data_IF_003569829106
#
_entry.id   IF_003569829106
#
_cell.length_a   1.000
_cell.length_b   1.000
_cell.length_c   1.000
_cell.angle_alpha   90.00
_cell.angle_beta   90.00
_cell.angle_gamma   90.00
#
_symmetry.space_group_name_H-M   'P 1'
#
loop_
_entity.id
_entity.type
_entity.pdbx_description
1 polymer ?
#
# COMPACT_ATOMS: atom_id res chain seq x y z
N UNK A 1 -77.84 76.93 -45.16
CA UNK A 1 -76.34 76.35 -44.84
C UNK A 1 -75.81 76.53 -46.01
N UNK A 2 -74.54 77.42 -46.05
CA UNK A 2 -73.68 77.82 -47.43
C UNK A 2 -72.81 77.04 -47.74
N UNK A 3 -72.52 77.03 -48.91
CA UNK A 3 -71.58 75.96 -49.94
C UNK A 3 -70.43 75.69 -48.72
N UNK A 4 -69.94 76.74 -47.92
CA UNK A 4 -68.79 76.62 -47.48
C UNK A 4 -68.68 75.80 -46.11
N UNK A 5 -70.13 76.06 -45.16
CA UNK A 5 -70.46 75.05 -44.24
C UNK A 5 -70.55 73.63 -44.50
N UNK A 6 -71.02 73.31 -45.71
CA UNK A 6 -71.10 71.77 -46.24
C UNK A 6 -70.30 71.07 -46.65
N UNK A 7 -68.94 72.23 -47.26
CA UNK A 7 -67.38 71.81 -47.91
C UNK A 7 -66.54 71.34 -46.40
N UNK A 8 -66.65 72.33 -45.14
CA UNK A 8 -65.97 72.18 -43.52
C UNK A 8 -66.78 71.03 -43.10
N UNK A 9 -67.52 70.62 -43.33
CA UNK A 9 -68.39 69.44 -42.56
C UNK A 9 -67.95 67.96 -43.46
N UNK A 10 -67.78 67.92 -44.93
CA UNK A 10 -67.14 66.91 -45.56
C UNK A 10 -65.66 66.70 -45.22
N UNK A 11 -65.00 67.55 -45.47
CA UNK A 11 -63.47 67.63 -44.72
C UNK A 11 -63.60 66.91 -43.22
N UNK A 12 -63.76 67.54 -42.47
CA UNK A 12 -63.87 67.07 -41.18
C UNK A 12 -64.29 65.59 -40.73
N UNK A 13 -65.82 64.86 -41.69
CA UNK A 13 -66.14 64.13 -41.77
C UNK A 13 -64.64 62.99 -42.69
N UNK A 14 -64.08 63.79 -43.45
CA UNK A 14 -63.00 62.68 -44.26
C UNK A 14 -62.11 62.20 -42.99
N UNK A 15 -61.58 63.27 -42.09
CA UNK A 15 -60.56 63.44 -41.76
C UNK A 15 -60.75 62.49 -40.40
N UNK A 16 -62.45 62.85 -40.24
CA UNK A 16 -62.46 61.86 -38.61
C UNK A 16 -62.28 60.19 -38.38
N UNK A 17 -63.15 60.19 -40.52
CA UNK A 17 -62.84 58.83 -40.52
C UNK A 17 -61.54 58.17 -40.84
N UNK A 18 -60.44 58.58 -41.47
CA UNK A 18 -59.20 58.71 -41.70
C UNK A 18 -58.30 58.64 -40.29
N UNK A 19 -58.53 59.31 -39.36
CA UNK A 19 -57.69 59.10 -38.08
C UNK A 19 -58.49 57.87 -37.69
N UNK A 20 -60.16 57.34 -37.32
CA UNK A 20 -60.31 56.57 -36.88
C UNK A 20 -59.81 55.24 -37.45
N UNK A 21 -59.86 54.78 -38.58
CA UNK A 21 -58.84 54.13 -39.26
C UNK A 21 -57.59 54.02 -39.16
N UNK A 22 -56.68 54.73 -38.69
CA UNK A 22 -54.95 54.96 -38.95
C UNK A 22 -54.94 54.52 -37.56
N UNK A 23 -55.76 54.85 -36.07
CA UNK A 23 -55.24 54.62 -34.94
C UNK A 23 -55.94 52.96 -34.77
N UNK A 24 -56.84 52.08 -35.27
CA UNK A 24 -57.31 50.85 -35.60
C UNK A 24 -56.50 50.20 -35.86
N UNK A 25 -55.51 50.71 -36.98
CA UNK A 25 -54.80 49.58 -37.59
C UNK A 25 -53.44 49.96 -36.61
N UNK A 26 -52.88 51.16 -36.30
CA UNK A 26 -51.60 51.37 -35.59
C UNK A 26 -52.22 50.26 -34.25
N UNK A 27 -53.64 50.25 -33.72
CA UNK A 27 -53.42 48.92 -32.48
C UNK A 27 -53.49 48.03 -32.80
N UNK A 28 -54.15 47.21 -33.96
CA UNK A 28 -53.70 46.06 -34.68
C UNK A 28 -52.71 45.50 -34.82
N UNK A 29 -51.63 46.46 -35.30
CA UNK A 29 -50.27 46.27 -35.48
C UNK A 29 -49.12 46.31 -34.49
N UNK A 30 -49.55 47.01 -33.37
CA UNK A 30 -48.88 47.11 -31.85
C UNK A 30 -49.75 45.89 -31.38
N UNK A 31 -50.32 45.31 -31.37
CA UNK A 31 -51.23 43.90 -30.63
C UNK A 31 -50.32 42.60 -31.59
N UNK A 32 -50.42 42.76 -32.85
CA UNK A 32 -49.82 41.78 -33.49
C UNK A 32 -48.14 41.98 -33.22
N UNK A 33 -47.76 42.78 -32.95
CA UNK A 33 -46.29 43.08 -32.94
C UNK A 33 -45.50 41.84 -31.42
N UNK A 34 -45.11 41.01 -32.11
CA UNK A 34 -44.69 39.45 -31.47
C UNK A 34 -43.89 40.01 -30.24
N UNK A 35 -43.16 40.98 -30.08
CA UNK A 35 -41.92 41.79 -29.79
C UNK A 35 -41.71 41.04 -27.78
N UNK A 36 -43.00 40.90 -27.18
CA UNK A 36 -42.81 40.53 -26.17
C UNK A 36 -43.13 39.02 -25.65
N UNK A 37 -43.62 38.41 -26.93
CA UNK A 37 -43.51 36.80 -26.92
C UNK A 37 -42.02 36.63 -26.85
N UNK A 38 -41.25 36.92 -28.28
CA UNK A 38 -39.74 36.74 -28.24
C UNK A 38 -39.51 36.92 -27.09
N UNK A 39 -38.85 37.91 -26.54
CA UNK A 39 -38.49 38.89 -24.92
C UNK A 39 -38.80 37.34 -23.62
N UNK A 40 -39.92 36.90 -24.33
CA UNK A 40 -40.30 35.86 -22.74
C UNK A 40 -39.55 34.63 -23.63
N UNK A 41 -39.56 34.31 -24.44
CA UNK A 41 -38.57 32.82 -25.58
C UNK A 41 -37.15 33.23 -25.00
N UNK A 42 -36.87 34.25 -24.66
CA UNK A 42 -35.28 34.27 -25.03
C UNK A 42 -34.92 34.69 -23.52
N UNK A 43 -35.63 35.05 -22.45
CA UNK A 43 -35.41 35.23 -20.97
C UNK A 43 -36.06 33.88 -20.55
N UNK A 44 -36.44 32.96 -21.02
CA UNK A 44 -36.62 31.44 -20.46
C UNK A 44 -35.52 30.96 -20.74
N UNK A 45 -34.89 30.82 -21.77
CA UNK A 45 -33.53 30.34 -22.68
C UNK A 45 -32.62 30.94 -21.97
N UNK A 46 -32.42 31.58 -21.51
CA UNK A 46 -31.56 32.73 -20.70
C UNK A 46 -31.19 31.68 -19.03
N UNK A 47 -32.31 31.69 -18.39
CA UNK A 47 -32.84 30.97 -17.03
C UNK A 47 -32.09 29.50 -17.72
N UNK A 48 -32.70 28.81 -18.18
CA UNK A 48 -32.11 27.46 -19.17
C UNK A 48 -31.23 27.30 -18.75
N UNK A 49 -29.86 28.19 -19.62
CA UNK A 49 -29.02 27.49 -19.65
C UNK A 49 -28.09 28.12 -18.79
N UNK A 50 -28.16 29.20 -17.97
CA UNK A 50 -27.70 29.73 -16.69
C UNK A 50 -27.60 28.74 -15.99
N UNK A 51 -29.03 28.04 -15.25
CA UNK A 51 -29.24 26.89 -14.51
C UNK A 51 -28.47 26.13 -14.77
N UNK A 52 -28.37 25.53 -16.01
CA UNK A 52 -27.64 24.18 -16.55
C UNK A 52 -26.02 24.70 -16.52
N UNK A 53 -25.73 25.55 -17.01
CA UNK A 53 -24.21 26.14 -16.80
C UNK A 53 -23.83 26.12 -15.14
N UNK A 54 -24.65 26.43 -14.54
CA UNK A 54 -24.24 26.58 -12.89
C UNK A 54 -23.82 25.30 -12.17
N UNK A 55 -25.39 24.10 -12.97
CA UNK A 55 -25.49 22.93 -12.12
C UNK A 55 -24.02 22.26 -12.61
N UNK A 56 -23.57 21.71 -14.12
CA UNK A 56 -22.68 21.61 -14.54
C UNK A 56 -21.36 22.31 -13.55
N UNK A 57 -21.27 23.40 -13.71
CA UNK A 57 -19.90 24.24 -13.17
C UNK A 57 -19.41 23.60 -11.53
N UNK A 58 -20.83 23.32 -10.86
CA UNK A 58 -20.98 23.13 -9.35
C UNK A 58 -20.00 21.81 -9.16
N UNK A 59 -20.85 20.82 -9.99
CA UNK A 59 -20.24 19.38 -9.98
C UNK A 59 -18.74 19.56 -10.49
N UNK A 60 -18.63 19.53 -11.85
CA UNK A 60 -16.87 19.77 -11.72
C UNK A 60 -16.18 20.40 -10.36
N UNK A 61 -16.67 21.15 -10.30
CA UNK A 61 -15.92 21.60 -9.12
C UNK A 61 -15.86 20.96 -8.17
N UNK A 62 -16.88 20.53 -7.32
CA UNK A 62 -16.94 19.45 -6.66
C UNK A 62 -16.30 18.20 -6.61
N UNK A 63 -15.66 17.82 -8.04
CA UNK A 63 -15.00 16.47 -8.45
C UNK A 63 -13.70 16.56 -8.22
N UNK A 64 -13.37 18.32 -8.48
CA UNK A 64 -11.83 18.65 -8.72
C UNK A 64 -11.15 18.92 -6.84
N UNK A 65 -12.15 19.26 -6.51
CA UNK A 65 -12.14 19.90 -4.82
C UNK A 65 -11.96 18.23 -4.01
N UNK A 66 -12.85 17.46 -4.23
CA UNK A 66 -12.04 15.88 -4.07
C UNK A 66 -11.21 15.46 -4.19
N UNK A 67 -10.53 15.25 -5.56
CA UNK A 67 -9.34 14.50 -6.18
C UNK A 67 -8.62 15.41 -5.31
N UNK A 68 -8.08 16.57 -5.29
CA UNK A 68 -6.84 17.46 -4.55
C UNK A 68 -7.01 17.14 -3.52
N UNK A 69 -8.46 17.06 -3.01
CA UNK A 69 -8.39 16.45 -1.14
C UNK A 69 -7.83 15.07 -0.82
N UNK A 70 -7.76 14.24 -1.59
CA UNK A 70 -7.39 13.29 -1.61
C UNK A 70 -5.94 12.99 -2.02
N UNK A 71 -5.06 13.96 -3.12
CA UNK A 71 -3.98 14.00 -3.28
C UNK A 71 -3.11 14.89 -2.17
N UNK A 72 -3.53 15.44 -1.65
CA UNK A 72 -2.92 16.40 -0.29
C UNK A 72 -3.28 15.46 0.87
N UNK A 73 -3.87 14.43 1.18
CA UNK A 73 -3.58 13.38 1.93
C UNK A 73 -2.48 11.92 1.99
N UNK A 74 -2.34 11.70 0.43
CA UNK A 74 -1.89 11.07 0.33
C UNK A 74 -0.14 12.00 0.17
N UNK A 75 0.11 12.71 -0.15
CA UNK A 75 1.52 13.69 -0.09
C UNK A 75 1.55 13.78 1.45
N UNK A 76 0.65 14.03 2.24
CA UNK A 76 0.97 13.92 3.90
C UNK A 76 1.29 12.51 4.31
N UNK A 77 0.86 11.56 3.57
CA UNK A 77 1.29 9.80 4.07
C UNK A 77 2.36 9.78 3.95
N UNK A 78 2.96 10.21 2.71
CA UNK A 78 4.13 9.89 1.91
C UNK A 78 5.30 10.88 2.84
N UNK A 79 4.53 11.78 3.58
CA UNK A 79 6.01 12.67 4.55
C UNK A 79 6.08 11.87 5.98
N UNK A 80 5.14 11.26 6.43
CA UNK A 80 5.18 10.01 7.49
C UNK A 80 6.05 8.79 7.10
N UNK A 81 6.33 8.43 6.10
CA UNK A 81 6.65 7.33 5.73
C UNK A 81 8.28 7.71 5.52
N UNK A 82 9.04 8.59 4.48
CA UNK A 82 9.94 9.09 4.83
C UNK A 82 10.62 9.45 6.25
N UNK A 83 9.66 10.04 7.21
CA UNK A 83 10.50 10.46 8.28
C UNK A 83 10.40 8.89 9.38
N UNK A 84 9.94 7.96 8.98
CA UNK A 84 9.60 6.61 9.51
C UNK A 84 11.10 5.95 8.98
N UNK A 85 10.61 5.62 7.34
CA UNK A 85 12.43 5.23 7.26
C UNK A 85 14.11 5.73 7.35
N UNK A 86 13.67 6.98 7.52
CA UNK A 86 15.26 7.63 8.41
C UNK A 86 15.36 6.83 9.63
N UNK A 87 14.32 7.08 10.37
CA UNK A 87 14.35 5.92 11.55
C UNK A 87 15.00 4.88 11.68
N UNK A 88 13.97 3.89 10.86
CA UNK A 88 14.62 2.99 10.66
C UNK A 88 16.01 2.43 10.18
N UNK A 89 16.74 3.37 9.15
CA UNK A 89 18.29 3.60 8.90
C UNK A 89 19.18 3.99 10.18
N UNK A 90 18.44 4.77 10.77
CA UNK A 90 19.42 4.95 12.54
C UNK A 90 19.64 4.13 13.39
N UNK A 91 18.35 3.11 13.38
CA UNK A 91 18.14 1.86 14.52
C UNK A 91 19.05 0.94 13.59
N UNK A 92 19.21 1.19 11.96
CA UNK A 92 20.00 -0.51 11.78
C UNK A 92 21.24 0.05 11.64
N UNK A 93 21.92 0.88 11.68
CA UNK A 93 23.15 1.57 12.07
C UNK A 93 23.71 1.33 13.41
N UNK A 94 22.94 1.39 14.45
CA UNK A 94 23.10 0.92 15.74
C UNK A 94 23.02 -0.09 15.93
N UNK A 95 22.30 -1.16 15.38
CA UNK A 95 22.39 -2.62 15.62
C UNK A 95 23.75 -3.09 15.44
N UNK A 96 24.44 -2.40 14.02
CA UNK A 96 25.88 -2.84 13.26
C UNK A 96 27.10 -2.15 13.69
N UNK A 97 26.64 -1.06 14.87
CA UNK A 97 27.71 -0.61 15.71
C UNK A 97 27.60 -1.72 16.79
N UNK A 98 26.49 -2.17 17.74
CA UNK A 98 26.70 -3.10 18.66
C UNK A 98 26.89 -4.44 18.03
N UNK A 99 26.58 -4.79 16.94
CA UNK A 99 27.30 -6.09 16.45
C UNK A 99 28.90 -6.11 16.31
N UNK A 100 29.25 -5.42 15.78
CA UNK A 100 30.72 -4.82 15.64
C UNK A 100 31.54 -4.44 16.99
N UNK A 101 30.61 -3.95 18.10
CA UNK A 101 31.79 -4.14 19.21
C UNK A 101 31.48 -5.51 19.68
N UNK A 102 30.51 -6.27 19.75
CA UNK A 102 30.34 -8.06 19.84
C UNK A 102 31.54 -8.27 19.35
N UNK A 103 31.32 -8.50 18.14
CA UNK A 103 32.53 -9.23 17.53
C UNK A 103 33.95 -9.15 18.24
N UNK A 104 34.30 -7.76 18.67
CA UNK A 104 35.53 -6.71 18.87
C UNK A 104 36.00 -7.53 20.20
N UNK A 105 35.08 -7.52 21.11
CA UNK A 105 34.86 -8.25 22.62
C UNK A 105 35.22 -9.84 22.28
N UNK A 106 34.57 -10.39 21.65
CA UNK A 106 34.56 -11.99 21.68
C UNK A 106 36.04 -12.24 21.08
N UNK A 107 36.49 -11.64 19.95
CA UNK A 107 38.16 -11.93 19.36
C UNK A 107 39.10 -11.73 20.87
N UNK A 108 38.74 -10.43 21.75
CA UNK A 108 39.34 -9.83 22.59
C UNK A 108 39.77 -11.74 23.42
N UNK A 109 38.60 -11.74 23.70
CA UNK A 109 38.07 -13.16 25.16
C UNK A 109 39.03 -14.24 24.57
N UNK A 110 38.79 -14.57 23.23
CA UNK A 110 39.20 -15.68 22.38
C UNK A 110 40.69 -15.47 22.24
N UNK A 111 41.58 -14.02 22.33
CA UNK A 111 43.04 -14.10 22.34
C UNK A 111 43.77 -14.86 23.86
N UNK A 112 43.06 -13.94 25.02
CA UNK A 112 43.39 -14.45 26.50
C UNK A 112 43.05 -15.23 26.78
N UNK A 113 42.04 -16.14 26.55
CA UNK A 113 41.58 -17.58 26.91
C UNK A 113 42.78 -18.38 26.43
N UNK A 114 43.31 -18.51 24.97
CA UNK A 114 44.44 -19.24 24.11
C UNK A 114 45.43 -18.37 24.66
N UNK A 115 46.23 -17.34 25.70
CA UNK A 115 46.94 -16.97 26.26
C UNK A 115 47.21 -17.78 27.69
N UNK A 116 46.15 -17.75 27.95
CA UNK A 116 46.04 -18.42 29.08
C UNK A 116 46.33 -19.77 29.52
N UNK A 117 45.68 -20.73 28.38
CA UNK A 117 45.49 -21.56 28.04
C UNK A 117 47.48 -22.56 27.83
N UNK A 118 47.91 -21.83 26.74
CA UNK A 118 49.62 -21.48 26.81
C UNK A 118 49.96 -21.45 28.38
N UNK A 119 49.75 -20.03 28.87
CA UNK A 119 50.59 -20.50 30.58
C UNK A 119 50.29 -21.89 31.11
N UNK A 120 49.21 -22.23 31.12
CA UNK A 120 48.58 -23.23 31.80
C UNK A 120 49.55 -24.39 31.01
N UNK A 121 49.72 -24.79 30.35
CA UNK A 121 50.65 -25.89 29.13
C UNK A 121 52.04 -25.67 29.47
N UNK A 122 52.25 -24.81 29.57
CA UNK A 122 53.88 -24.28 29.67
C UNK A 122 54.55 -24.76 31.31
N UNK A 123 53.35 -24.72 32.31
CA UNK A 123 53.44 -25.62 33.78
C UNK A 123 53.35 -26.86 33.63
N UNK A 124 52.31 -27.89 32.79
CA UNK A 124 51.98 -29.56 32.44
C UNK A 124 52.64 -29.85 31.43
N UNK A 125 53.43 -30.48 31.29
CA UNK A 125 54.28 -30.91 29.56
C UNK A 125 53.82 -32.48 30.35
N UNK A 126 52.35 -32.73 29.78
CA UNK A 126 52.52 -34.50 29.29
C UNK A 126 51.32 -34.74 28.45
N UNK A 127 51.07 -35.33 27.22
CA UNK A 127 50.71 -35.88 26.44
C UNK A 127 49.00 -36.12 26.23
N UNK A 128 49.13 -36.32 24.79
CA UNK A 128 48.38 -36.39 24.34
C UNK A 128 47.01 -36.23 23.45
N UNK A 129 47.63 -35.76 22.13
CA UNK A 129 46.34 -36.84 20.78
C UNK A 129 44.80 -36.08 20.74
N UNK A 130 44.87 -35.19 19.58
CA UNK A 130 44.08 -35.55 18.25
C UNK A 130 42.36 -35.79 18.36
N UNK A 131 41.72 -34.79 17.99
CA UNK A 131 40.12 -35.33 17.28
C UNK A 131 40.30 -34.45 16.29
N UNK A 132 39.83 -35.47 15.00
CA UNK A 132 39.48 -34.56 13.90
C UNK A 132 37.73 -34.64 13.94
N UNK A 133 37.05 -33.39 13.26
CA UNK A 133 35.55 -33.32 13.98
C UNK A 133 35.08 -34.26 12.40
N UNK A 134 34.25 -34.63 13.14
CA UNK A 134 33.06 -35.87 12.27
C UNK A 134 31.58 -35.25 13.95
N UNK A 135 30.91 -34.69 13.37
CA UNK A 135 29.78 -34.50 13.90
C UNK A 135 29.12 -35.87 14.32
N UNK A 136 29.22 -36.38 16.06
CA UNK A 136 28.94 -37.89 16.20
C UNK A 136 27.83 -37.71 15.41
N UNK A 137 27.00 -39.10 15.42
CA UNK A 137 26.05 -39.87 15.14
C UNK A 137 24.48 -39.63 15.97
N UNK A 138 25.10 -39.58 17.14
CA UNK A 138 24.00 -39.03 18.08
C UNK A 138 23.58 -37.43 18.30
N UNK A 139 24.19 -36.75 17.22
CA UNK A 139 23.70 -34.90 17.65
C UNK A 139 22.94 -34.89 15.99
N UNK A 140 23.67 -35.84 15.57
CA UNK A 140 22.60 -35.67 13.80
C UNK A 140 21.45 -36.27 14.27
N UNK A 141 20.88 -37.29 14.79
CA UNK A 141 19.46 -38.08 14.78
C UNK A 141 18.83 -36.88 16.10
N UNK A 142 19.60 -36.49 17.20
CA UNK A 142 18.96 -35.21 17.71
C UNK A 142 18.07 -34.21 17.04
N UNK A 143 19.16 -33.78 16.01
CA UNK A 143 18.96 -32.34 15.15
C UNK A 143 17.26 -32.98 14.25
N UNK A 144 17.54 -34.16 13.69
CA UNK A 144 16.39 -34.69 13.22
C UNK A 144 15.53 -34.71 13.97
N UNK A 145 15.29 -35.26 15.30
CA UNK A 145 14.47 -35.10 16.05
C UNK A 145 13.66 -34.18 16.14
N UNK A 146 14.26 -33.44 16.25
CA UNK A 146 13.75 -31.40 16.84
C UNK A 146 13.24 -31.14 15.51
N UNK A 147 13.63 -31.25 14.23
CA UNK A 147 12.91 -31.03 12.82
C UNK A 147 11.61 -31.42 12.77
N UNK A 148 11.53 -33.00 12.63
CA UNK A 148 10.61 -33.45 12.50
C UNK A 148 9.19 -33.15 13.71
N UNK A 149 9.33 -32.78 15.14
CA UNK A 149 8.57 -32.00 16.07
C UNK A 149 7.71 -30.60 15.17
N UNK A 150 8.46 -30.37 15.18
CA UNK A 150 8.18 -28.65 14.53
C UNK A 150 7.77 -28.84 13.17
N UNK A 151 8.27 -29.62 12.28
CA UNK A 151 7.22 -29.89 11.08
C UNK A 151 6.14 -30.37 11.14
N UNK A 152 6.06 -31.24 12.38
CA UNK A 152 4.80 -32.13 12.29
C UNK A 152 3.40 -31.39 13.66
N UNK A 153 4.33 -30.37 13.83
CA UNK A 153 3.36 -29.30 15.08
C UNK A 153 2.66 -28.15 13.90
N UNK A 154 3.10 -28.27 12.76
CA UNK A 154 2.53 -26.84 11.42
C UNK A 154 1.59 -28.26 10.77
N UNK A 155 1.11 -29.15 11.20
CA UNK A 155 0.26 -29.67 10.44
C UNK A 155 -1.39 -29.33 10.49
N UNK A 156 -1.64 -28.35 9.71
CA UNK A 156 -3.04 -28.32 9.80
C UNK A 156 -3.58 -28.79 8.62
N UNK A 157 -3.69 -30.22 8.09
CA UNK A 157 -4.67 -31.08 7.43
C UNK A 157 -3.82 -30.52 5.73
N UNK A 158 -2.65 -30.40 5.46
CA UNK A 158 -2.01 -29.79 4.10
C UNK A 158 -1.42 -31.06 4.01
N UNK A 159 -1.48 -31.52 3.00
CA UNK A 159 -0.47 -32.73 1.96
C UNK A 159 1.66 -32.27 2.18
N UNK A 160 1.77 -33.19 2.64
CA UNK A 160 3.26 -33.59 2.78
C UNK A 160 4.02 -32.91 2.08
N UNK A 161 3.73 -33.03 0.67
CA UNK A 161 4.59 -32.68 -0.36
C UNK A 161 4.20 -30.92 -0.15
N UNK A 162 3.24 -30.26 0.04
CA UNK A 162 3.35 -29.07 -0.10
C UNK A 162 4.13 -28.29 1.52
N UNK A 163 3.72 -28.99 2.82
CA UNK A 163 4.83 -28.89 3.35
C UNK A 163 6.67 -28.90 3.42
N UNK A 164 6.57 -29.44 2.46
CA UNK A 164 8.50 -29.68 2.63
C UNK A 164 8.83 -28.47 1.58
N UNK A 165 7.65 -27.80 0.70
CA UNK A 165 7.67 -26.70 0.10
C UNK A 165 7.97 -25.55 0.94
N UNK A 166 6.65 -25.31 1.86
CA UNK A 166 6.72 -24.65 2.56
C UNK A 166 8.18 -23.81 3.39
N UNK A 167 8.75 -25.21 4.04
CA UNK A 167 9.96 -25.39 5.06
C UNK A 167 11.07 -25.06 4.00
N UNK A 168 11.45 -25.42 2.58
CA UNK A 168 12.18 -24.91 1.92
C UNK A 168 11.95 -23.76 1.76
N UNK A 169 10.77 -22.93 1.51
CA UNK A 169 10.59 -21.55 1.41
C UNK A 169 10.87 -20.67 2.61
N UNK A 170 10.69 -20.60 3.85
CA UNK A 170 10.80 -20.45 4.82
C UNK A 170 12.21 -20.39 4.93
N UNK A 171 12.84 -21.18 4.79
CA UNK A 171 14.10 -21.58 5.21
C UNK A 171 14.55 -20.71 4.02
N UNK A 172 14.54 -20.11 2.88
CA UNK A 172 15.02 -19.45 2.03
C UNK A 172 14.70 -17.88 2.72
N UNK A 173 13.74 -17.32 2.90
CA UNK A 173 13.42 -16.87 3.94
C UNK A 173 14.17 -15.74 4.68
N UNK A 174 14.45 -16.82 5.76
CA UNK A 174 15.27 -16.80 6.54
C UNK A 174 16.39 -16.79 6.61
N UNK A 175 17.48 -17.26 5.42
CA UNK A 175 19.14 -17.13 5.68
C UNK A 175 18.98 -16.57 4.03
N UNK A 176 18.34 -17.08 3.82
CA UNK A 176 18.98 -16.12 2.03
C UNK A 176 19.21 -17.38 0.83
N UNK A 177 19.76 -18.64 1.73
CA UNK A 177 20.18 -19.64 0.92
C UNK A 177 19.25 -20.84 0.22
N UNK A 178 19.74 -21.43 -1.31
CA UNK A 178 18.33 -21.96 -1.60
C UNK A 178 18.50 -23.54 -1.05
N UNK A 179 17.99 -24.07 -0.35
CA UNK A 179 18.15 -25.51 -0.35
C UNK A 179 16.98 -26.29 -1.05
N UNK A 180 17.12 -27.29 -1.76
CA UNK A 180 16.05 -28.37 -2.39
C UNK A 180 15.02 -28.79 -1.26
N UNK A 181 13.71 -29.50 -2.07
CA UNK A 181 12.83 -29.57 -1.61
C UNK A 181 13.09 -31.33 -1.09
N UNK A 182 13.82 -31.96 -2.06
CA UNK A 182 14.23 -33.42 -1.79
C UNK A 182 14.96 -33.12 -0.41
N UNK A 183 16.10 -32.30 -0.51
CA UNK A 183 17.15 -32.37 0.65
C UNK A 183 16.18 -31.95 2.02
N UNK A 184 14.85 -31.27 2.36
CA UNK A 184 14.38 -31.35 3.46
C UNK A 184 13.69 -32.29 3.64
N UNK A 185 13.11 -32.90 2.53
CA UNK A 185 12.32 -34.62 2.62
C UNK A 185 13.24 -35.35 3.05
N UNK A 186 14.47 -35.68 2.53
CA UNK A 186 15.44 -36.25 2.70
C UNK A 186 16.08 -36.48 4.64
N UNK A 187 15.74 -35.42 4.79
CA UNK A 187 16.28 -35.11 6.23
C UNK A 187 14.82 -35.66 7.10
N UNK A 188 13.88 -35.35 7.07
CA UNK A 188 12.62 -35.45 7.64
C UNK A 188 12.61 -36.90 8.08
N UNK A 189 13.24 -37.81 6.61
CA UNK A 189 12.95 -39.59 6.76
C UNK A 189 13.96 -40.16 6.83
N UNK A 190 15.14 -38.75 7.64
CA UNK A 190 16.38 -39.93 8.41
C UNK A 190 16.93 -40.59 7.18
N UNK A 191 17.30 -39.75 5.79
CA UNK A 191 17.49 -40.52 4.70
C UNK A 191 19.03 -39.82 4.35
N UNK A 192 20.02 -40.70 4.41
CA UNK A 192 21.22 -40.10 3.87
C UNK A 192 22.17 -39.54 5.02
N UNK A 193 23.38 -38.93 4.35
CA UNK A 193 24.07 -38.27 5.62
C UNK A 193 24.24 -36.72 5.03
N UNK A 194 23.49 -35.79 5.36
CA UNK A 194 23.42 -34.12 5.02
C UNK A 194 25.09 -33.43 5.79
N UNK A 195 25.47 -32.87 4.53
CA UNK A 195 26.24 -31.68 5.25
C UNK A 195 26.21 -30.83 6.09
N UNK A 196 27.24 -30.57 6.67
CA UNK A 196 26.94 -29.56 7.77
C UNK A 196 26.49 -28.57 7.49
N UNK A 197 26.43 -27.79 6.15
CA UNK A 197 25.67 -26.26 5.71
C UNK A 197 23.91 -27.01 5.81
N UNK A 198 23.78 -27.79 5.35
CA UNK A 198 22.51 -28.41 5.54
C UNK A 198 22.10 -28.49 6.61
N UNK A 199 22.68 -28.82 7.46
CA UNK A 199 21.77 -29.16 8.98
C UNK A 199 22.01 -27.83 9.50
N UNK A 200 22.67 -26.49 9.22
CA UNK A 200 22.54 -25.59 10.31
C UNK A 200 21.52 -24.66 9.59
N UNK A 201 21.31 -25.14 8.56
CA UNK A 201 20.29 -23.49 7.52
C UNK A 201 18.61 -24.98 8.09
N UNK A 202 18.53 -26.23 8.20
CA UNK A 202 17.62 -26.68 8.88
C UNK A 202 17.54 -26.28 9.88
N UNK A 203 18.43 -26.47 11.05
CA UNK A 203 18.59 -26.32 12.67
C UNK A 203 17.87 -24.33 12.52
N UNK A 204 18.35 -23.52 12.37
CA UNK A 204 17.75 -22.26 11.86
C UNK A 204 16.59 -21.69 11.91
N UNK A 205 15.99 -22.70 10.95
CA UNK A 205 14.81 -22.61 10.73
C UNK A 205 14.10 -23.40 12.04
N UNK A 206 14.54 -24.43 12.55
CA UNK A 206 13.94 -25.04 13.83
C UNK A 206 13.75 -24.13 14.92
N UNK A 207 15.03 -23.61 15.33
CA UNK A 207 15.22 -22.66 16.25
C UNK A 207 14.31 -21.66 16.04
N UNK A 208 14.08 -21.02 15.03
CA UNK A 208 12.71 -20.04 14.69
C UNK A 208 11.85 -20.39 15.00
N UNK A 209 11.29 -21.27 14.49
CA UNK A 209 9.96 -21.62 15.03
C UNK A 209 9.85 -22.22 16.43
N UNK A 210 10.60 -22.65 17.30
CA UNK A 210 10.70 -22.66 18.67
C UNK A 210 10.45 -21.81 19.30
N UNK A 211 11.22 -20.49 18.96
CA UNK A 211 11.02 -19.60 19.68
C UNK A 211 10.12 -19.04 19.86
N UNK A 212 9.37 -18.87 18.31
CA UNK A 212 8.10 -18.45 17.99
C UNK A 212 6.51 -18.95 18.97
N UNK A 213 7.16 -20.47 19.22
CA UNK A 213 6.30 -21.23 20.08
C UNK A 213 6.09 -21.15 21.61
N UNK A 214 7.51 -19.92 21.77
CA UNK A 214 7.36 -20.38 23.48
C UNK A 214 7.19 -18.73 23.95
N UNK A 215 6.71 -17.88 23.20
CA UNK A 215 6.00 -16.57 22.94
C UNK A 215 4.88 -15.91 23.08
N UNK A 216 4.37 -17.08 22.14
CA UNK A 216 2.80 -17.23 22.85
C UNK A 216 2.14 -17.86 23.63
N UNK A 217 2.89 -18.88 24.57
CA UNK A 217 2.64 -19.61 25.55
C UNK A 217 2.42 -18.74 26.80
N UNK A 218 3.11 -18.06 26.92
CA UNK A 218 3.16 -16.80 27.97
C UNK A 218 2.37 -15.35 28.33
N UNK A 219 1.67 -15.93 27.18
CA UNK A 219 0.11 -14.92 26.97
C UNK A 219 -1.29 -15.21 27.00
N UNK A 220 -1.52 -15.96 28.13
CA UNK A 220 -2.57 -16.61 28.77
C UNK A 220 -2.61 -16.25 30.07
#
# INVERSE_FOLDING_TARGET
MGIATMWSNLKQKISDELSARVTRIVNDLDTKNNTPKIENIFNKLIAEINSKIAKELTARISEINSTFTAELKLTREIAKINSRDAGYFSEAASIEAIQNEMIQRYAIAQRLQVEFDQLSVANHSSSSESSSSRLSDSSLEENRNRFKRVFNSNREGDSLDYMFETVRREIRQLTGEKIGKGTVKSFYYSEGSPKYDIVMLIMRWVNNKEYSDSVNNNAE
#
